data_IF_877601781948
#
_entry.id   IF_877601781948
#
_cell.length_a   1.000
_cell.length_b   1.000
_cell.length_c   1.000
_cell.angle_alpha   90.00
_cell.angle_beta   90.00
_cell.angle_gamma   90.00
#
_symmetry.space_group_name_H-M   'P 1'
#
loop_
_entity.id
_entity.type
_entity.pdbx_description
1 polymer ?
#
# COMPACT_ATOMS: atom_id res chain seq x y z
N UNK A 1 24.58 17.23 7.34
CA UNK A 1 25.52 17.81 7.11
C UNK A 1 26.50 17.69 7.62
N UNK A 2 28.34 17.34 6.67
CA UNK A 2 29.22 17.79 7.44
C UNK A 2 30.34 17.53 6.53
N UNK A 3 31.30 18.78 6.45
CA UNK A 3 32.54 19.06 5.84
C UNK A 3 33.53 18.34 5.97
N UNK A 4 33.76 17.65 4.70
CA UNK A 4 35.00 16.41 5.52
C UNK A 4 36.71 16.75 4.88
N UNK A 5 36.83 17.76 3.62
CA UNK A 5 37.72 18.31 3.52
C UNK A 5 37.02 19.84 2.87
N UNK A 6 38.11 20.95 3.35
CA UNK A 6 37.98 22.26 2.56
C UNK A 6 37.12 22.48 1.17
N UNK A 7 35.61 22.38 1.29
CA UNK A 7 35.16 22.74 0.44
C UNK A 7 34.03 21.94 -0.28
N UNK A 8 34.15 20.25 0.21
CA UNK A 8 33.49 19.06 0.10
C UNK A 8 32.48 18.57 1.54
N UNK A 9 31.34 18.91 1.44
CA UNK A 9 29.93 18.77 1.94
C UNK A 9 29.18 18.02 1.70
N UNK A 10 28.98 16.89 2.71
CA UNK A 10 27.93 15.34 2.54
C UNK A 10 27.28 15.71 3.39
N UNK A 11 25.98 14.71 3.03
CA UNK A 11 24.80 15.33 3.29
C UNK A 11 24.14 14.35 3.14
N UNK A 12 22.80 14.21 4.28
CA UNK A 12 22.02 12.40 3.60
C UNK A 12 20.54 13.70 4.01
N UNK A 13 19.82 13.28 3.22
CA UNK A 13 18.33 14.01 2.81
C UNK A 13 17.33 12.92 2.35
N UNK A 14 15.96 12.79 3.27
CA UNK A 14 15.05 11.60 2.91
C UNK A 14 14.03 12.41 2.00
N UNK A 15 13.79 11.83 0.52
CA UNK A 15 12.96 12.12 0.05
C UNK A 15 11.98 10.75 0.41
N UNK A 16 10.34 11.34 0.28
CA UNK A 16 9.08 10.50 0.23
C UNK A 16 9.03 9.77 -1.17
N UNK A 17 8.86 8.76 -1.06
CA UNK A 17 8.24 8.34 -2.59
C UNK A 17 6.90 9.18 -2.34
N UNK A 18 6.65 9.33 -3.76
CA UNK A 18 5.31 9.83 -4.25
C UNK A 18 4.55 9.00 -3.89
N UNK A 19 3.89 8.11 -4.80
CA UNK A 19 2.77 7.02 -4.87
C UNK A 19 2.69 5.49 -4.53
N UNK A 20 2.07 5.06 -3.52
CA UNK A 20 2.45 4.06 -2.86
C UNK A 20 0.68 3.02 -2.80
N UNK A 21 1.28 2.27 -2.69
CA UNK A 21 0.02 1.03 -3.01
C UNK A 21 0.72 0.09 -1.46
N UNK A 22 -1.07 0.18 -0.73
CA UNK A 22 -0.91 -0.53 0.49
C UNK A 22 -1.85 -2.05 0.55
N UNK A 23 -1.40 -2.90 0.44
CA UNK A 23 -1.73 -3.94 0.46
C UNK A 23 -2.19 -4.11 1.91
N UNK A 24 -3.59 -4.81 2.37
CA UNK A 24 -4.30 -4.72 4.03
C UNK A 24 -5.33 -5.87 3.14
N UNK A 25 -4.31 -7.25 4.26
CA UNK A 25 -5.18 -8.51 4.37
C UNK A 25 -6.50 -8.62 4.72
N UNK A 26 -7.46 -9.05 3.67
CA UNK A 26 -8.86 -9.36 4.00
C UNK A 26 -9.05 -10.75 4.15
N UNK A 27 -10.48 -10.82 3.85
CA UNK A 27 -11.19 -12.26 3.93
C UNK A 27 -11.34 -12.89 5.70
N UNK A 28 -11.35 -13.83 5.80
CA UNK A 28 -11.54 -14.32 6.92
C UNK A 28 -11.63 -13.86 8.36
N UNK A 29 -10.79 -12.83 8.19
CA UNK A 29 -10.59 -11.54 9.42
C UNK A 29 -10.37 -10.21 9.22
N UNK A 30 -10.80 -9.30 10.01
CA UNK A 30 -11.10 -7.89 9.46
C UNK A 30 -9.45 -7.48 10.14
N UNK A 31 -8.54 -7.01 9.15
CA UNK A 31 -6.88 -6.70 9.77
C UNK A 31 -6.53 -4.91 9.41
N UNK A 32 -7.86 -4.67 10.60
CA UNK A 32 -7.51 -3.06 11.30
C UNK A 32 -6.44 -2.10 11.35
N UNK A 33 -5.60 -3.26 12.39
CA UNK A 33 -4.04 -2.77 12.50
C UNK A 33 -3.01 -2.63 11.11
N UNK A 34 -3.66 -3.73 10.12
CA UNK A 34 -2.24 -3.46 8.89
C UNK A 34 -3.06 -2.66 7.68
N UNK A 35 -4.12 -1.72 8.30
CA UNK A 35 -3.89 -0.39 7.39
C UNK A 35 -3.54 0.59 8.11
N UNK A 36 -3.55 1.12 9.44
CA UNK A 36 -2.46 1.68 10.02
C UNK A 36 -0.88 1.77 10.07
N UNK A 37 -0.60 0.33 10.26
CA UNK A 37 1.02 -0.12 9.72
C UNK A 37 1.48 0.29 8.18
N UNK A 38 0.64 0.50 7.73
CA UNK A 38 1.22 0.63 6.35
C UNK A 38 0.74 1.79 5.43
N UNK A 39 -1.14 1.94 5.28
CA UNK A 39 -1.37 3.66 5.25
C UNK A 39 -1.19 4.81 6.19
N UNK A 40 -1.14 4.66 7.11
CA UNK A 40 -0.54 5.74 8.16
C UNK A 40 1.02 6.34 8.30
N UNK A 41 1.79 4.98 8.13
CA UNK A 41 2.59 5.21 7.87
C UNK A 41 3.46 6.14 6.11
N UNK A 42 2.87 5.69 5.67
CA UNK A 42 3.21 6.16 4.53
C UNK A 42 2.81 7.85 4.44
N UNK A 43 1.39 8.07 4.88
CA UNK A 43 1.28 9.64 4.77
C UNK A 43 2.27 10.32 6.18
N UNK A 44 2.78 9.93 7.36
CA UNK A 44 3.36 10.42 8.07
C UNK A 44 4.94 10.56 7.19
N UNK A 45 4.98 9.52 6.35
CA UNK A 45 6.56 9.79 5.80
C UNK A 45 6.49 10.97 4.99
N UNK A 46 5.33 11.62 4.45
CA UNK A 46 5.14 12.26 3.87
C UNK A 46 4.66 11.93 2.01
N UNK A 47 3.97 10.75 2.09
CA UNK A 47 4.04 9.92 0.36
C UNK A 47 2.57 11.35 0.22
N UNK A 48 3.11 11.52 -1.32
CA UNK A 48 1.58 12.06 -1.69
C UNK A 48 0.19 11.45 -2.39
N UNK A 49 0.47 10.44 -2.38
CA UNK A 49 -0.67 9.81 -2.81
C UNK A 49 -0.22 8.33 -2.59
N UNK A 50 -1.09 8.01 -1.63
CA UNK A 50 -1.36 6.50 -0.67
C UNK A 50 -3.09 5.99 -0.71
N UNK A 51 -2.71 4.67 -1.92
CA UNK A 51 -3.89 3.91 -2.51
C UNK A 51 -3.99 2.84 -1.29
N UNK A 52 -5.31 1.95 -1.41
CA UNK A 52 -4.77 1.02 -0.69
C UNK A 52 -6.05 -0.29 -0.90
N UNK A 53 -5.59 -1.33 -0.92
CA UNK A 53 -6.40 -2.51 -1.71
C UNK A 53 -6.78 -3.63 -0.68
N UNK A 54 -7.51 -4.34 -0.29
CA UNK A 54 -8.17 -5.05 0.53
C UNK A 54 -9.09 -6.25 -0.13
N UNK A 55 -9.29 -7.35 -0.04
CA UNK A 55 -10.51 -8.23 -0.17
C UNK A 55 -11.95 -7.89 0.28
N UNK A 56 -12.60 -8.30 -0.72
CA UNK A 56 -14.14 -8.71 0.24
C UNK A 56 -13.75 -9.66 0.93
N UNK A 57 -15.12 -9.68 1.87
CA UNK A 57 -15.50 -11.01 2.80
C UNK A 57 -15.80 -11.68 1.61
N UNK A 58 -15.51 -12.99 1.98
CA UNK A 58 -15.81 -14.43 1.70
C UNK A 58 -17.12 -14.60 2.22
N UNK A 59 -18.00 -15.59 1.67
CA UNK A 59 -19.39 -16.11 2.13
C UNK A 59 -20.53 -15.66 1.11
N UNK A 60 -20.52 -16.16 -0.21
CA UNK A 60 -22.02 -16.26 -0.89
C UNK A 60 -22.56 -15.04 -1.64
N UNK A 61 -22.76 -14.16 -1.07
CA UNK A 61 -22.84 -12.45 -1.76
C UNK A 61 -21.47 -11.83 -2.26
N UNK A 62 -21.64 -11.79 -3.51
CA UNK A 62 -21.19 -10.68 -3.89
C UNK A 62 -21.33 -9.37 -3.45
N UNK A 63 -19.66 -8.93 -2.62
CA UNK A 63 -19.56 -7.48 -2.68
C UNK A 63 -19.99 -7.46 -0.88
N UNK A 64 -19.99 -8.18 -0.18
CA UNK A 64 -19.76 -7.77 0.99
C UNK A 64 -18.46 -7.08 1.83
N UNK A 65 -18.88 -5.62 2.17
CA UNK A 65 -17.84 -4.97 2.03
C UNK A 65 -17.30 -5.13 3.41
N UNK A 66 -15.55 -5.06 3.39
CA UNK A 66 -15.13 -4.93 4.87
C UNK A 66 -15.30 -3.89 5.30
N UNK A 67 -16.51 -3.11 6.28
CA UNK A 67 -16.74 -1.93 6.66
C UNK A 67 -15.22 -1.69 7.64
N UNK A 68 -15.22 -2.43 8.70
CA UNK A 68 -14.38 -1.98 9.65
C UNK A 68 -12.46 -2.02 9.27
N UNK A 69 -12.41 -2.73 8.01
CA UNK A 69 -11.32 -2.65 7.38
C UNK A 69 -11.32 -1.41 6.50
N UNK A 70 -12.17 -1.11 5.78
CA UNK A 70 -12.48 0.53 4.89
C UNK A 70 -12.29 1.71 5.57
N UNK A 71 -13.11 1.66 6.87
CA UNK A 71 -13.26 2.53 7.60
C UNK A 71 -11.53 2.93 8.59
N UNK A 72 -10.66 1.71 9.32
CA UNK A 72 -9.43 1.61 8.91
C UNK A 72 -8.33 2.43 8.11
N UNK A 73 -8.32 1.88 7.07
CA UNK A 73 -7.66 2.46 5.61
C UNK A 73 -8.11 4.21 5.93
N UNK A 74 -9.96 4.28 5.36
CA UNK A 74 -9.58 5.86 5.58
C UNK A 74 -9.34 6.82 6.78
N UNK A 75 -9.48 6.74 7.92
CA UNK A 75 -8.95 7.09 9.10
C UNK A 75 -7.38 7.31 8.72
N UNK A 76 -6.73 6.25 8.35
CA UNK A 76 -5.35 5.93 8.35
C UNK A 76 -4.79 6.87 7.05
N UNK A 77 -5.66 7.72 6.43
CA UNK A 77 -5.57 8.61 5.83
C UNK A 77 -5.24 8.01 3.92
N UNK A 78 -6.18 7.42 3.39
CA UNK A 78 -5.67 6.15 2.66
C UNK A 78 -6.52 7.20 1.24
N UNK A 79 -5.73 7.86 -0.15
CA UNK A 79 -6.36 8.58 -0.86
C UNK A 79 -7.24 7.78 -1.74
N UNK A 80 -6.67 6.57 -2.03
CA UNK A 80 -8.08 5.61 -2.48
C UNK A 80 -7.81 4.59 -2.19
N UNK A 81 -9.33 3.67 -2.26
CA UNK A 81 -9.70 2.75 -1.55
C UNK A 81 -10.02 1.26 -2.47
N UNK A 82 -10.08 0.62 -2.53
CA UNK A 82 -9.92 -0.52 -3.95
C UNK A 82 -10.47 -1.89 -3.36
N UNK A 83 -11.39 -2.67 -3.31
CA UNK A 83 -11.90 -3.66 -3.05
C UNK A 83 -11.37 -4.69 -3.78
N UNK A 84 -10.14 -5.20 -3.84
CA UNK A 84 -9.22 -6.03 -4.62
C UNK A 84 -7.87 -6.80 -3.94
N UNK A 85 -8.13 -7.97 -3.62
CA UNK A 85 -7.17 -8.83 -3.10
C UNK A 85 -6.29 -9.78 -3.54
N UNK A 86 -5.35 -10.36 -3.06
CA UNK A 86 -4.65 -11.34 -4.02
C UNK A 86 -3.26 -11.16 -4.93
N UNK A 87 -3.02 -11.81 -6.10
CA UNK A 87 -1.73 -11.52 -7.03
C UNK A 87 -2.39 -10.21 -8.01
N UNK A 88 -3.81 -10.47 -8.67
CA UNK A 88 -4.30 -9.34 -9.19
C UNK A 88 -4.43 -7.98 -7.91
N UNK A 89 -4.69 -7.64 -7.10
CA UNK A 89 -4.59 -6.33 -6.40
C UNK A 89 -3.07 -5.85 -6.89
N UNK A 90 -2.15 -6.84 -6.65
CA UNK A 90 -0.61 -6.63 -6.82
C UNK A 90 -0.28 -6.04 -7.95
N UNK A 91 -1.07 -6.60 -8.92
CA UNK A 91 -0.42 -6.65 -10.41
C UNK A 91 -1.52 -5.23 -10.78
N UNK A 92 -2.42 -4.61 -10.33
CA UNK A 92 -3.12 -4.18 -11.05
C UNK A 92 -2.40 -2.50 -9.66
N UNK A 93 -1.79 -2.15 -8.96
CA UNK A 93 -1.09 -1.31 -8.23
C UNK A 93 0.14 -1.55 -8.88
N UNK A 94 0.92 -2.67 -9.31
CA UNK A 94 2.33 -2.28 -9.67
C UNK A 94 2.34 -1.98 -11.03
N UNK A 95 1.30 -2.18 -12.16
CA UNK A 95 1.29 -2.00 -13.60
C UNK A 95 -0.08 -0.81 -13.75
N UNK A 96 -0.90 -0.88 -13.00
CA UNK A 96 -2.29 0.41 -13.29
C UNK A 96 -3.29 -0.34 -14.25
N UNK A 97 -4.49 0.14 -14.21
CA UNK A 97 -5.13 -0.42 -14.87
C UNK A 97 -6.09 0.95 -15.46
N UNK A 98 -6.85 0.89 -16.19
CA UNK A 98 -8.16 1.80 -16.84
C UNK A 98 -8.54 2.76 -15.50
N UNK A 99 -8.40 2.00 -14.33
CA UNK A 99 -9.07 2.86 -13.22
C UNK A 99 -8.21 2.76 -11.95
N UNK A 100 -7.22 2.15 -11.49
CA UNK A 100 -6.03 2.44 -11.03
C UNK A 100 -4.54 2.81 -11.84
N UNK A 101 -4.32 4.17 -11.27
CA UNK A 101 -2.94 4.45 -11.59
C UNK A 101 -1.60 3.63 -10.80
N UNK A 102 -0.83 3.48 -11.35
CA UNK A 102 0.38 2.61 -11.07
C UNK A 102 0.86 3.43 -9.91
N UNK A 103 1.60 2.23 -9.27
CA UNK A 103 2.16 3.27 -7.86
C UNK A 103 3.93 2.40 -7.69
N UNK A 104 4.59 3.38 -7.26
CA UNK A 104 6.01 3.38 -7.08
C UNK A 104 6.71 2.31 -6.38
N UNK A 105 6.00 1.65 -5.25
CA UNK A 105 5.93 1.14 -4.27
C UNK A 105 4.71 0.27 -3.85
N UNK A 106 5.01 -1.06 -3.23
CA UNK A 106 3.92 -1.62 -2.70
C UNK A 106 4.40 -2.21 -1.14
N UNK A 107 3.63 -1.81 -0.49
CA UNK A 107 3.59 -1.94 1.04
C UNK A 107 2.64 -3.27 1.75
N UNK A 108 2.51 -3.61 2.81
CA UNK A 108 2.16 -4.85 2.83
C UNK A 108 2.12 -6.42 3.40
N UNK A 109 1.87 -7.04 4.18
CA UNK A 109 1.75 -8.90 4.42
C UNK A 109 0.72 -9.42 3.25
N UNK A 110 1.15 -10.73 2.80
CA UNK A 110 0.24 -11.14 1.98
C UNK A 110 0.09 -12.81 1.88
N UNK A 111 -0.35 -13.56 1.61
CA UNK A 111 -0.74 -14.90 1.64
C UNK A 111 0.73 -15.06 0.76
N UNK A 112 0.91 -16.56 0.49
CA UNK A 112 1.76 -16.71 -0.78
C UNK A 112 1.71 -16.93 -2.04
N UNK A 113 0.51 -16.48 -2.66
CA UNK A 113 0.18 -15.90 -4.00
C UNK A 113 0.61 -14.46 -3.69
N UNK A 114 0.01 -13.49 -2.93
CA UNK A 114 0.81 -11.85 -2.70
C UNK A 114 1.48 -12.01 -2.65
N UNK A 115 3.04 -12.49 -2.18
CA UNK A 115 4.22 -12.70 -1.79
C UNK A 115 5.00 -12.83 -3.08
N UNK A 116 4.58 -14.11 -3.71
CA UNK A 116 5.08 -14.19 -5.06
C UNK A 116 4.65 -12.99 -6.07
N UNK A 117 3.31 -12.74 -5.93
CA UNK A 117 3.37 -11.51 -6.68
C UNK A 117 4.19 -10.51 -6.69
N UNK A 118 4.28 -9.83 -5.03
CA UNK A 118 5.51 -8.87 -5.02
C UNK A 118 6.59 -9.14 -5.27
N UNK A 119 7.39 -10.63 -5.73
CA UNK A 119 8.44 -10.74 -5.90
C UNK A 119 8.61 -10.90 -7.48
N UNK A 120 7.12 -10.56 -8.54
CA UNK A 120 7.08 -10.76 -9.60
C UNK A 120 7.35 -9.43 -10.03
N UNK A 121 6.69 -8.45 -9.49
CA UNK A 121 6.77 -7.11 -9.64
C UNK A 121 8.21 -6.43 -8.99
N UNK A 122 8.56 -7.10 -8.64
CA UNK A 122 9.59 -5.95 -7.92
C UNK A 122 11.21 -5.74 -9.19
N UNK A 123 11.42 -4.63 -9.06
CA UNK A 123 12.16 -4.51 -10.31
C UNK A 123 11.86 -2.96 -10.68
#
# INVERSE_FOLDING_TARGET
>A
ETETQPGVILGHKHIPIKNVGCYVPGGKFPMIASAHMSVLTAKVAGCDRVIACTAPMPGGEPGRIPHTTIAAMHYAGADGIYLMGGAQAIGAMAYGTETIEAVDFIAGPGNAFVAEAKKQVFG
#
